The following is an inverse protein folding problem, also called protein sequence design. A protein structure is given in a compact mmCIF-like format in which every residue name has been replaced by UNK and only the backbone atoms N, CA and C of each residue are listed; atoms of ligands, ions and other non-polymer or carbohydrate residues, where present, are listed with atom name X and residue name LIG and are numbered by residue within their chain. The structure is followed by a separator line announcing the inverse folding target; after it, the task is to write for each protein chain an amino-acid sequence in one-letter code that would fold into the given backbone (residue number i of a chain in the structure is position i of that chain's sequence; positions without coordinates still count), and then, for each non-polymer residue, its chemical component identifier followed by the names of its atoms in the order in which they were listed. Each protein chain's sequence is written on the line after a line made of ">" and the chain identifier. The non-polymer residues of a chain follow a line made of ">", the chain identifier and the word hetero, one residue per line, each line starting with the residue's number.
data_IF_457371483540
#
_entry.id   IF_457371483540
#
_cell.length_a   1.000
_cell.length_b   1.000
_cell.length_c   1.000
_cell.angle_alpha   90.00
_cell.angle_beta   90.00
_cell.angle_gamma   90.00
#
_symmetry.space_group_name_H-M   'P 1'
#
loop_
_entity.id
_entity.type
_entity.pdbx_description
1 polymer ?
#
# COMPACT_ATOMS: atom_id res chain seq x y z
N UNK A 1 22.28 2.29 2.17
CA UNK A 1 21.21 1.62 3.10
C UNK A 1 21.52 0.56 3.47
N UNK A 2 22.53 -1.00 3.03
CA UNK A 2 22.93 -2.12 3.35
C UNK A 2 24.50 -2.03 3.57
N UNK A 3 25.20 -1.00 3.12
CA UNK A 3 26.27 -0.56 3.55
C UNK A 3 26.54 0.54 5.05
N UNK A 4 25.72 1.39 5.15
CA UNK A 4 25.42 2.23 6.12
C UNK A 4 24.59 1.95 7.31
N UNK A 5 24.34 0.74 7.84
CA UNK A 5 23.23 -0.40 8.92
C UNK A 5 22.31 0.27 9.37
N UNK A 6 21.74 0.82 8.04
CA UNK A 6 20.19 1.90 8.08
C UNK A 6 18.65 0.61 8.34
N UNK A 7 18.73 -0.26 8.49
CA UNK A 7 18.16 -1.15 8.72
C UNK A 7 16.50 -0.45 9.10
N UNK A 8 16.41 0.23 9.53
CA UNK A 8 14.88 0.59 9.79
C UNK A 8 14.56 2.08 8.69
N UNK A 9 15.55 2.56 7.50
CA UNK A 9 15.23 2.83 6.34
C UNK A 9 14.61 1.74 5.19
N UNK A 10 15.33 0.90 5.36
CA UNK A 10 15.14 -0.48 4.49
C UNK A 10 13.69 -1.02 4.91
N UNK A 11 13.28 -1.26 5.81
CA UNK A 11 11.97 -1.37 6.43
C UNK A 11 11.00 -0.56 6.61
N UNK A 12 11.46 1.00 6.41
CA UNK A 12 10.52 2.24 6.24
C UNK A 12 10.10 1.74 4.09
N UNK A 13 11.28 1.52 3.35
CA UNK A 13 10.73 1.55 1.99
C UNK A 13 10.42 0.10 1.85
N UNK A 14 10.58 -0.91 2.69
CA UNK A 14 10.09 -2.35 2.05
C UNK A 14 8.56 -2.23 2.75
N UNK A 15 8.11 -2.02 3.39
CA UNK A 15 6.36 -1.38 4.18
C UNK A 15 5.75 -0.48 3.21
N UNK A 16 6.28 0.52 3.16
CA UNK A 16 5.81 1.94 2.04
C UNK A 16 5.76 1.35 0.79
N UNK A 17 6.35 0.36 -0.22
CA UNK A 17 6.17 -0.55 -1.27
C UNK A 17 4.72 -1.35 -1.27
N UNK A 18 4.39 -1.75 -0.07
CA UNK A 18 3.50 -2.78 -0.09
C UNK A 18 1.99 -2.10 0.00
N UNK A 19 2.35 -0.71 0.05
CA UNK A 19 0.58 -0.14 0.01
C UNK A 19 0.03 0.26 -0.90
N UNK A 20 0.48 0.48 -1.79
CA UNK A 20 -0.04 1.24 -3.44
C UNK A 20 -1.27 -0.15 -3.66
N UNK A 21 -0.97 -1.53 -4.11
CA UNK A 21 -1.56 -2.58 -4.11
C UNK A 21 -2.74 -2.36 -3.11
N UNK A 22 -2.59 -2.44 -1.92
CA UNK A 22 -3.59 -2.13 -1.12
C UNK A 22 -4.30 -1.63 -0.54
N UNK A 23 -4.15 -0.13 -0.74
CA UNK A 23 -4.51 0.77 -0.68
C UNK A 23 -5.68 0.89 -2.21
N UNK A 24 -5.34 0.80 -3.02
CA UNK A 24 -5.98 0.07 -4.12
C UNK A 24 -7.30 -0.76 -3.54
N UNK A 25 -6.93 -2.15 -3.17
CA UNK A 25 -7.59 -3.48 -2.79
C UNK A 25 -9.11 -3.18 -2.33
N UNK A 26 -8.16 -2.20 -1.07
CA UNK A 26 -9.17 -1.50 -0.03
C UNK A 26 -10.39 -0.35 -0.75
N UNK A 27 -9.76 0.49 -1.75
CA UNK A 27 -10.86 1.28 -1.67
C UNK A 27 -11.77 0.65 -2.79
N UNK A 28 -11.32 -0.95 -3.33
CA UNK A 28 -12.13 -1.35 -4.11
C UNK A 28 -13.27 -1.98 -3.47
N UNK A 29 -13.01 -2.83 -2.25
CA UNK A 29 -13.74 -3.15 -1.45
C UNK A 29 -14.67 -2.21 -0.57
N UNK A 30 -14.26 -0.97 -0.35
CA UNK A 30 -14.91 -0.35 0.96
C UNK A 30 -15.60 0.55 0.13
N UNK A 31 -15.41 1.14 -1.06
CA UNK A 31 -16.09 2.16 -1.86
C UNK A 31 -16.38 1.88 -3.17
N UNK A 32 -17.10 0.57 -3.48
CA UNK A 32 -17.49 0.08 -4.82
C UNK A 32 -17.89 0.74 -5.76
N UNK A 33 -19.07 1.89 -5.28
CA UNK A 33 -19.66 2.21 -6.20
C UNK A 33 -18.56 4.00 -6.94
N UNK A 34 -16.99 3.14 -6.35
CA UNK A 34 -15.86 4.58 -7.37
C UNK A 34 -15.27 3.64 -8.28
N UNK A 35 -15.65 2.56 -8.30
CA UNK A 35 -14.76 1.52 -9.60
C UNK A 35 -16.18 0.72 -10.51
N UNK A 36 -15.50 -0.29 -11.52
CA UNK A 36 -15.96 -0.76 -12.38
C UNK A 36 -16.09 -2.22 -11.87
N UNK A 37 -16.91 -2.53 -12.50
CA UNK A 37 -17.08 -4.59 -11.51
C UNK A 37 -15.83 -5.38 -12.34
N UNK A 38 -14.97 -4.82 -13.76
CA UNK A 38 -13.86 -5.29 -13.56
C UNK A 38 -12.83 -4.60 -12.77
N UNK A 39 -12.80 -3.52 -11.98
CA UNK A 39 -11.70 -3.21 -11.44
C UNK A 39 -11.86 -4.18 -10.13
N UNK A 40 -12.92 -3.52 -9.58
CA UNK A 40 -13.65 -4.32 -8.51
C UNK A 40 -12.90 -6.42 -8.42
N UNK A 41 -12.72 -7.10 -9.18
CA UNK A 41 -12.60 -8.48 -9.55
C UNK A 41 -11.03 -8.60 -9.19
N UNK A 42 -10.59 -7.05 -10.14
CA UNK A 42 -8.77 -7.28 -10.33
C UNK A 42 -8.31 -6.54 -8.86
N UNK A 43 -9.53 -5.56 -7.67
CA UNK A 43 -8.71 -4.95 -6.82
C UNK A 43 -8.48 -5.83 -5.78
N UNK A 44 -9.45 -7.35 -5.69
CA UNK A 44 -9.47 -8.27 -5.01
C UNK A 44 -7.86 -9.07 -5.19
N UNK A 45 -7.31 -9.30 -5.61
CA UNK A 45 -6.14 -9.67 -6.42
C UNK A 45 -5.17 -8.74 -5.65
N UNK A 46 -5.12 -7.29 -5.79
CA UNK A 46 -4.40 -6.60 -5.09
C UNK A 46 -4.03 -6.85 -3.90
N UNK A 47 -4.97 -7.23 -2.78
CA UNK A 47 -4.65 -7.63 -1.50
C UNK A 47 -3.16 -8.42 -1.52
N UNK A 48 -3.52 -9.62 -2.18
CA UNK A 48 -2.41 -10.88 -2.25
C UNK A 48 -0.97 -10.20 -3.05
N UNK A 49 -1.67 -8.98 -4.12
CA UNK A 49 -0.09 -8.68 -4.70
C UNK A 49 0.23 -7.40 -3.61
N UNK A 50 0.17 -6.26 -2.79
CA UNK A 50 0.31 -6.07 -2.21
C UNK A 50 1.05 -6.90 -0.53
N UNK A 51 0.51 -7.90 -0.15
CA UNK A 51 0.96 -8.29 0.85
C UNK A 51 2.29 -9.04 0.23
N UNK A 52 2.62 -9.80 -0.97
CA UNK A 52 3.71 -10.16 -1.57
C UNK A 52 4.72 -9.36 -1.83
N UNK A 53 4.26 -7.76 -1.92
CA UNK A 53 5.54 -6.71 -2.26
C UNK A 53 5.31 -6.74 -4.34
N UNK A 54 4.23 -7.17 -4.72
CA UNK A 54 4.13 -7.51 -6.27
C UNK A 54 2.94 -5.82 -6.22
N UNK A 55 4.07 -4.61 -6.86
CA UNK A 55 3.07 -3.28 -6.75
C UNK A 55 2.47 -3.36 -8.22
N UNK A 56 2.90 -3.92 -9.28
CA UNK A 56 2.73 -4.28 -10.53
C UNK A 56 0.76 -3.96 -10.97
N UNK A 57 0.42 -4.71 -9.28
CA UNK A 57 -1.11 -4.78 -9.56
C UNK A 57 -1.72 -3.14 -9.48
N UNK A 58 -0.74 -1.97 -9.25
CA UNK A 58 -1.33 -0.76 -9.01
C UNK A 58 -1.14 -0.30 -10.19
N UNK A 59 -0.43 -0.84 -11.30
CA UNK A 59 0.04 -0.17 -12.63
C UNK A 59 -1.16 0.26 -13.55
N UNK A 60 -2.28 -0.59 -13.69
CA UNK A 60 -3.53 -0.59 -14.22
C UNK A 60 -4.35 0.53 -13.83
N UNK A 61 -4.54 0.39 -12.62
CA UNK A 61 -5.12 1.54 -11.74
C UNK A 61 -4.48 3.22 -12.01
N UNK A 62 -3.20 2.86 -11.80
CA UNK A 62 -2.98 4.37 -12.34
C UNK A 62 -2.72 5.16 -13.12
N UNK A 63 -2.70 3.92 -14.05
CA UNK A 63 -2.36 4.57 -15.94
C UNK A 63 -4.30 5.07 -16.13
N UNK A 64 -5.02 4.65 -15.51
CA UNK A 64 -6.67 4.86 -15.63
C UNK A 64 -6.79 6.17 -14.75
N UNK A 65 -6.37 6.28 -13.80
CA UNK A 65 -6.67 7.51 -13.02
C UNK A 65 -5.54 8.27 -12.17
N UNK A 66 -4.26 8.46 -12.55
CA UNK A 66 -2.73 8.99 -12.42
C UNK A 66 -3.38 10.00 -11.76
N UNK A 67 -3.79 11.32 -11.66
CA UNK A 67 -4.15 12.37 -10.65
C UNK A 67 -4.69 12.01 -9.27
N UNK A 68 -5.40 10.94 -9.17
CA UNK A 68 -5.73 10.43 -8.20
C UNK A 68 -5.38 9.28 -7.37
N UNK A 69 -4.53 8.30 -7.82
CA UNK A 69 -3.81 7.42 -7.42
C UNK A 69 -2.53 7.56 -7.30
N UNK A 70 -1.95 7.94 -7.98
CA UNK A 70 -0.49 8.27 -7.55
C UNK A 70 -0.21 9.18 -6.23
N UNK A 71 -0.99 10.19 -6.03
CA UNK A 71 -0.60 11.01 -4.43
C UNK A 71 -1.47 10.89 -3.67
N UNK A 72 -2.71 9.64 -3.84
CA UNK A 72 -3.04 8.43 -2.89
C UNK A 72 -1.99 7.68 -1.93
N UNK A 73 -1.52 6.51 -3.22
CA UNK A 73 -0.27 5.76 -3.16
C UNK A 73 0.49 6.13 -2.27
N UNK A 74 1.68 7.96 -2.71
CA UNK A 74 2.54 8.28 -2.55
C UNK A 74 2.32 8.67 -1.01
N UNK A 75 0.81 9.39 -0.54
CA UNK A 75 0.72 9.96 0.73
C UNK A 75 0.78 8.40 1.59
N UNK A 76 0.00 7.56 1.13
CA UNK A 76 0.20 6.19 2.03
C UNK A 76 0.89 5.47 2.53
N UNK A 77 2.15 5.57 1.28
CA UNK A 77 3.34 4.57 1.49
C UNK A 77 4.44 5.82 2.35
N UNK A 78 4.15 7.19 1.93
CA UNK A 78 4.79 8.13 3.44
C UNK A 78 4.54 7.89 4.72
N UNK A 79 3.39 7.70 4.94
CA UNK A 79 2.65 7.76 6.31
C UNK A 79 2.56 5.98 6.88
N UNK A 80 3.14 4.96 5.82
CA UNK A 80 3.51 4.18 6.50
C UNK A 80 5.13 3.84 6.75
N UNK A 81 5.68 4.44 6.10
CA UNK A 81 7.45 4.43 6.08
C UNK A 81 7.92 5.20 6.90
N UNK A 82 6.75 6.71 7.66
CA UNK A 82 7.52 7.12 8.51
C UNK A 82 7.08 6.32 9.89
N UNK A 83 5.77 6.27 9.96
CA UNK A 83 5.53 4.98 11.55
C UNK A 83 5.98 3.84 11.16
N UNK A 84 6.99 2.71 10.23
CA UNK A 84 8.13 2.24 10.40
C UNK A 84 8.73 2.81 11.22
N UNK A 85 9.68 3.86 10.80
CA UNK A 85 10.60 4.31 11.57
C UNK A 85 10.54 4.92 12.96
N UNK A 86 8.84 5.62 13.19
CA UNK A 86 8.56 5.80 14.57
C UNK A 86 8.76 4.81 15.26
N UNK A 87 8.07 3.71 14.63
CA UNK A 87 8.12 2.42 15.92
C UNK A 87 9.54 1.97 16.07
N UNK A 88 10.60 2.09 15.20
CA UNK A 88 11.79 1.60 15.08
C UNK A 88 12.05 0.07 14.77
N UNK A 89 11.02 -0.02 13.17
CA UNK A 89 11.25 -1.38 12.83
C UNK A 89 12.33 -1.55 11.86
N UNK A 90 13.20 -2.57 12.00
CA UNK A 90 14.32 -2.99 11.24
C UNK A 90 14.17 -4.30 10.54
N UNK A 91 14.86 -4.16 9.25
CA UNK A 91 14.22 -5.15 8.53
C UNK A 91 15.97 -5.41 7.87
N UNK A 92 16.47 -6.59 7.88
CA UNK A 92 17.61 -6.88 6.98
C UNK A 92 17.64 -7.65 5.80
N UNK A 93 16.47 -7.93 5.05
CA UNK A 93 16.92 -8.66 3.94
C UNK A 93 15.80 -7.58 2.96
N UNK A 94 16.82 -7.08 1.98
CA UNK A 94 16.16 -5.88 1.15
C UNK A 94 15.03 -6.97 -0.03
N UNK A 95 13.72 -7.61 0.71
CA UNK A 95 12.94 -7.73 -0.12
C UNK A 95 11.45 -7.37 0.68
N UNK A 96 10.28 -6.62 0.16
CA UNK A 96 9.34 -6.82 1.25
C UNK A 96 8.19 -8.58 1.77
N UNK A 97 7.34 -8.01 1.43
CA UNK A 97 5.98 -8.87 2.26
C UNK A 97 6.06 -9.72 2.90
N UNK A 98 4.59 -10.41 2.81
CA UNK A 98 4.65 -11.64 4.74
C UNK A 98 5.77 -12.44 4.70
N UNK A 99 6.87 -12.62 3.70
CA UNK A 99 7.68 -13.71 4.28
C UNK A 99 8.90 -12.94 4.82
N UNK A 100 8.81 -11.53 4.72
CA UNK A 100 9.65 -10.93 5.83
C UNK A 100 9.61 -10.47 7.20
N UNK A 101 8.31 -10.97 7.77
CA UNK A 101 7.92 -11.10 9.03
C UNK A 101 8.57 -12.02 9.98
N UNK A 102 9.08 -12.93 9.76
CA UNK A 102 10.19 -13.90 10.55
C UNK A 102 11.67 -12.83 11.18
N UNK A 103 11.99 -12.18 10.03
CA UNK A 103 13.25 -11.60 10.01
C UNK A 103 12.97 -9.75 10.14
N UNK A 104 11.97 -9.06 10.40
CA UNK A 104 11.59 -8.01 11.00
C UNK A 104 11.65 -7.37 12.58
N UNK A 105 12.35 -6.89 12.85
CA UNK A 105 12.32 -6.25 14.36
C UNK A 105 10.91 -5.19 14.23
N UNK A 106 10.39 -5.76 15.65
CA UNK A 106 8.90 -5.06 15.62
C UNK A 106 8.33 -5.76 15.12
N UNK A 107 7.55 -6.85 14.42
CA UNK A 107 6.89 -6.86 13.64
C UNK A 107 5.46 -6.71 13.39
N UNK A 108 4.91 -6.43 15.04
CA UNK A 108 3.48 -5.79 15.32
C UNK A 108 3.25 -4.69 14.54
N UNK A 109 4.12 -3.91 15.04
CA UNK A 109 4.58 -2.36 14.47
C UNK A 109 4.61 -2.05 13.39
N UNK A 110 5.36 -3.41 12.34
CA UNK A 110 5.52 -3.45 10.95
C UNK A 110 4.05 -3.04 10.34
N UNK A 111 3.35 -4.41 10.76
CA UNK A 111 1.75 -4.55 10.73
C UNK A 111 0.62 -3.32 10.81
N UNK A 112 1.40 -2.88 12.08
CA UNK A 112 0.54 -1.52 12.28
C UNK A 112 0.77 -0.24 11.26
N UNK A 113 1.84 -0.06 10.89
CA UNK A 113 2.24 0.90 9.94
C UNK A 113 2.15 0.65 8.76
N UNK A 114 1.90 -0.72 7.95
CA UNK A 114 1.19 -0.69 7.10
C UNK A 114 -0.02 -1.09 6.85
N UNK A 115 -0.83 -1.09 7.96
CA UNK A 115 -2.55 -1.61 8.11
C UNK A 115 -2.52 0.48 8.16
N UNK A 116 -2.15 1.75 8.56
CA UNK A 116 -2.33 2.66 8.90
C UNK A 116 -2.04 3.11 7.65
N UNK A 117 -0.90 2.82 6.79
CA UNK A 117 -0.46 3.69 5.63
C UNK A 117 -1.78 3.18 4.55
N UNK A 118 -1.77 2.14 4.57
CA UNK A 118 -2.81 1.76 3.48
C UNK A 118 -4.46 2.09 3.28
N UNK A 119 -4.60 2.05 4.67
CA UNK A 119 -5.81 2.63 5.06
C UNK A 119 -5.98 4.19 4.43
N UNK A 120 -4.98 5.05 5.15
CA UNK A 120 -4.81 6.51 4.40
C UNK A 120 -4.92 6.26 3.21
N UNK A 121 -4.36 5.82 2.56
CA UNK A 121 -4.30 5.93 1.18
C UNK A 121 -5.20 5.01 0.26
N UNK A 122 -6.06 4.97 1.03
CA UNK A 122 -7.13 4.35 0.23
C UNK A 122 -8.39 5.17 1.02
N UNK A 123 -8.24 5.84 2.44
CA UNK A 123 -9.19 7.01 2.23
C UNK A 123 -9.24 8.36 1.36
N UNK A 124 -7.45 8.60 1.19
CA UNK A 124 -7.37 9.17 0.37
C UNK A 124 -7.60 9.56 -1.09
N UNK A 125 -7.40 8.08 -1.65
CA UNK A 125 -7.98 7.90 -3.24
C UNK A 125 -9.33 7.57 -3.06
N UNK A 126 -10.42 7.08 -2.07
CA UNK A 126 -11.53 7.09 -2.21
C UNK A 126 -12.19 8.81 -1.83
N UNK A 127 -11.91 9.13 -1.25
CA UNK A 127 -12.25 11.04 -0.82
C UNK A 127 -11.74 11.63 -2.45
N UNK A 128 -10.80 11.23 -3.33
CA UNK A 128 -10.21 12.29 -4.65
C UNK A 128 -11.21 11.51 -5.34
N UNK A 129 -11.13 10.12 -5.91
CA UNK A 129 -12.51 9.64 -6.73
C UNK A 129 -14.24 9.76 -6.69
N UNK A 130 -14.18 10.41 -7.59
CA UNK A 130 -16.06 11.24 -7.74
C UNK A 130 -16.60 9.73 -7.80
N UNK A 131 -18.01 9.60 -6.89
CA UNK A 131 -18.81 8.52 -7.38
C UNK A 131 -19.32 8.30 -8.62
N UNK A 132 -19.23 7.30 -9.53
CA UNK A 132 -19.98 7.11 -10.34
C UNK A 132 -21.10 7.54 -10.83
N UNK A 133 -21.95 8.09 -12.28
CA UNK A 133 -23.35 8.14 -11.86
C UNK A 133 -23.82 7.55 -12.83
N UNK A 134 -22.64 6.50 -13.34
CA UNK A 134 -23.25 5.54 -14.35
C UNK A 134 -23.52 4.34 -14.42
N UNK A 135 -24.81 4.30 -13.62
CA UNK A 135 -25.85 3.11 -13.40
C UNK A 135 -26.61 3.19 -14.63
N UNK A 136 -26.45 1.62 -15.80
CA UNK A 136 -26.49 0.92 -16.54
C UNK A 136 -26.03 -0.34 -16.10
#
# INVERSE_FOLDING_TARGET
>A
ALASGSFDVMAAVMVGGMVPPLAIALSTTFFPKKWTPSERRDGIVNYVMGLCFISEGAIPYAAADPLRVLPSCIVGSAVSGALSMLFGCTLRAPHGGIFVFPVVGNPLMYVVALAAGSIVGAVILSLLKKTRTDVV
#
